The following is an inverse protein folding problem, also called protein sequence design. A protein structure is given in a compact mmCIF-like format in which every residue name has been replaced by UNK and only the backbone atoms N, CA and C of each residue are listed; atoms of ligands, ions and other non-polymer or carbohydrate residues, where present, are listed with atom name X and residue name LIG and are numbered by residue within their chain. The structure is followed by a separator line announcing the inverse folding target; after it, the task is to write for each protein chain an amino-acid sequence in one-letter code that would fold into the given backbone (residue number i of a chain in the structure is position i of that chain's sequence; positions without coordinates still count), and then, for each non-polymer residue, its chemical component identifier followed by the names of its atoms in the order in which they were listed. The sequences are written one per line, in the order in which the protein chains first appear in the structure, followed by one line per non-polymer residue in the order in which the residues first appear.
data_IF_446758885052
#
_entry.id   IF_446758885052
#
_cell.length_a   1.000
_cell.length_b   1.000
_cell.length_c   1.000
_cell.angle_alpha   90.00
_cell.angle_beta   90.00
_cell.angle_gamma   90.00
#
_symmetry.space_group_name_H-M   'P 1'
#
loop_
_entity.id
_entity.type
_entity.pdbx_description
1 polymer ?
#
# COMPACT_ATOMS: atom_id res chain seq x y z
N UNK A 1 16.18 -6.26 1.03
CA UNK A 1 14.89 -5.29 1.65
C UNK A 1 13.87 -4.38 0.52
N UNK A 2 13.05 -4.38 0.71
CA UNK A 2 12.18 -4.00 -0.65
C UNK A 2 10.96 -3.02 0.16
N UNK A 3 10.26 -2.21 -0.40
CA UNK A 3 9.19 -1.55 -0.36
C UNK A 3 8.20 -1.83 -0.74
N UNK A 4 7.25 -2.17 -0.32
CA UNK A 4 5.91 -2.03 -0.83
C UNK A 4 4.95 -1.00 -1.09
N UNK A 5 4.60 -0.34 -2.14
CA UNK A 5 3.75 1.05 -1.94
C UNK A 5 2.23 0.33 -2.68
N UNK A 6 0.94 0.87 -2.09
CA UNK A 6 -0.11 0.30 -2.42
C UNK A 6 -1.17 1.84 -2.17
N UNK A 7 -1.88 1.92 -3.59
CA UNK A 7 -2.69 3.24 -3.81
C UNK A 7 -4.22 2.38 -3.49
N UNK A 8 -4.69 2.49 -2.29
CA UNK A 8 -6.27 1.22 -1.88
C UNK A 8 -7.30 2.42 -2.23
N UNK A 9 -8.36 1.82 -2.19
CA UNK A 9 -9.71 2.88 -1.71
C UNK A 9 -9.80 2.62 -0.05
N UNK A 10 -10.53 3.49 0.60
CA UNK A 10 -9.77 3.64 1.71
C UNK A 10 -11.10 2.63 2.20
N UNK A 11 -12.09 2.10 2.02
CA UNK A 11 -13.08 1.10 2.77
C UNK A 11 -12.06 -0.50 2.74
N UNK A 12 -10.92 -0.63 1.67
CA UNK A 12 -10.37 -1.96 1.81
C UNK A 12 -9.26 -1.77 2.67
N UNK A 13 -9.10 -0.66 3.27
CA UNK A 13 -8.04 -0.46 4.68
C UNK A 13 -7.99 -1.40 5.57
N UNK A 14 -8.84 -1.56 5.92
CA UNK A 14 -9.80 -2.76 7.28
C UNK A 14 -9.04 -3.86 6.90
N UNK A 15 -9.84 -4.30 5.55
CA UNK A 15 -9.60 -5.79 5.49
C UNK A 15 -8.20 -6.17 4.70
N UNK A 16 -7.53 -5.38 4.30
CA UNK A 16 -5.75 -5.64 3.84
C UNK A 16 -5.63 -5.55 5.21
N UNK A 17 -5.52 -4.72 5.87
CA UNK A 17 -4.70 -4.68 7.22
C UNK A 17 -4.85 -5.90 8.09
N UNK A 18 -6.04 -6.68 8.14
CA UNK A 18 -6.34 -7.95 8.86
C UNK A 18 -5.67 -9.02 7.99
N UNK A 19 -5.76 -8.80 7.27
CA UNK A 19 -5.29 -9.76 5.98
C UNK A 19 -3.55 -10.22 6.73
N UNK A 20 -2.63 -8.84 6.77
CA UNK A 20 -1.44 -8.54 6.67
C UNK A 20 -1.01 -9.69 7.99
N UNK A 21 -1.95 -8.61 9.07
CA UNK A 21 -1.48 -8.85 10.37
C UNK A 21 -1.52 -10.56 10.47
N UNK A 22 -2.17 -11.43 9.87
CA UNK A 22 -2.36 -12.82 10.10
C UNK A 22 -1.23 -13.00 9.49
N UNK A 23 0.19 -12.65 8.62
CA UNK A 23 1.04 -12.98 8.14
C UNK A 23 2.36 -13.19 9.23
N UNK A 24 2.73 -14.34 9.02
CA UNK A 24 3.85 -14.54 10.28
C UNK A 24 5.31 -13.50 9.90
N UNK A 25 5.44 -13.16 11.18
CA UNK A 25 6.63 -11.93 10.53
C UNK A 25 6.49 -11.10 9.96
N UNK A 26 5.45 -10.47 9.93
CA UNK A 26 4.68 -9.38 9.17
C UNK A 26 5.44 -8.16 10.08
N UNK A 27 6.40 -7.43 9.46
CA UNK A 27 7.00 -6.16 9.84
C UNK A 27 6.17 -5.07 10.60
N UNK A 28 5.44 -4.66 9.38
CA UNK A 28 3.99 -3.94 9.81
C UNK A 28 4.10 -3.14 8.52
N UNK A 29 3.20 -1.66 8.58
CA UNK A 29 2.41 -0.95 7.33
C UNK A 29 2.32 0.08 8.02
N UNK A 30 2.73 1.48 7.29
CA UNK A 30 2.06 2.53 7.69
C UNK A 30 0.88 2.65 6.72
N UNK A 31 -0.36 4.05 7.01
CA UNK A 31 -1.30 3.95 5.80
C UNK A 31 -1.69 5.25 6.10
N UNK A 32 -2.08 6.33 5.04
CA UNK A 32 -2.24 7.67 5.34
C UNK A 32 -3.34 8.21 3.94
N UNK A 33 -4.59 8.79 4.56
CA UNK A 33 -4.98 9.24 3.76
C UNK A 33 -4.69 10.44 2.65
N UNK A 34 -4.83 10.08 1.45
CA UNK A 34 -4.58 11.19 0.24
C UNK A 34 -5.20 11.64 -1.08
N UNK A 35 -5.16 12.36 -1.38
CA UNK A 35 -5.76 12.79 -2.04
C UNK A 35 -5.43 12.38 -3.50
N UNK A 36 -6.37 11.95 -4.57
CA UNK A 36 -5.55 11.77 -6.30
C UNK A 36 -6.71 11.78 -6.97
N UNK A 37 -6.17 11.54 -8.09
CA UNK A 37 -7.22 11.72 -9.15
C UNK A 37 -5.93 10.33 -10.64
N UNK A 38 -6.82 9.79 -11.68
CA UNK A 38 -5.84 9.04 -12.34
C UNK A 38 -6.72 8.53 -13.75
N UNK A 39 -6.48 8.08 -14.53
CA UNK A 39 -6.85 8.06 -15.76
C UNK A 39 -8.47 7.21 -15.58
N UNK A 40 -8.55 6.32 -14.52
CA UNK A 40 -9.66 5.89 -14.47
C UNK A 40 -10.62 6.72 -13.39
N UNK A 41 -10.33 7.70 -13.22
CA UNK A 41 -11.52 8.38 -12.45
C UNK A 41 -12.58 8.41 -13.67
N UNK A 42 -13.58 8.42 -13.08
CA UNK A 42 -14.84 8.78 -13.62
C UNK A 42 -15.58 9.95 -13.21
N UNK A 43 -16.50 10.04 -14.26
CA UNK A 43 -17.94 10.78 -14.39
C UNK A 43 -18.07 11.53 -12.81
N UNK A 44 -16.84 12.47 -13.00
CA UNK A 44 -17.10 13.83 -11.62
C UNK A 44 -17.46 14.68 -12.68
N UNK A 45 -17.93 14.84 -13.38
CA UNK A 45 -18.37 15.85 -14.56
C UNK A 45 -19.02 17.72 -14.06
N UNK A 46 -19.35 16.84 -12.95
CA UNK A 46 -20.55 17.77 -12.58
C UNK A 46 -19.94 18.69 -11.47
N UNK A 47 -18.50 18.02 -10.72
CA UNK A 47 -17.35 18.56 -9.54
C UNK A 47 -16.48 19.08 -10.30
N UNK A 48 -16.34 19.86 -9.44
CA UNK A 48 -15.17 21.02 -9.72
C UNK A 48 -13.52 20.76 -9.16
N UNK A 49 -14.12 19.31 -7.84
CA UNK A 49 -12.81 18.90 -7.66
C UNK A 49 -12.49 17.69 -8.42
N UNK A 50 -11.29 17.38 -9.06
CA UNK A 50 -11.14 16.25 -9.86
C UNK A 50 -10.74 15.28 -8.39
N UNK A 51 -10.21 15.40 -7.19
CA UNK A 51 -9.28 14.37 -6.47
C UNK A 51 -10.62 13.60 -5.39
N UNK A 52 -10.11 12.61 -5.35
CA UNK A 52 -11.12 11.28 -4.48
C UNK A 52 -9.54 11.01 -2.84
N UNK A 53 -10.35 10.84 -2.64
CA UNK A 53 -9.77 10.02 -1.27
C UNK A 53 -9.03 8.86 -1.43
N UNK A 54 -8.39 8.54 -1.25
CA UNK A 54 -7.39 7.20 -1.24
C UNK A 54 -6.74 6.94 -0.15
N UNK A 55 -6.25 5.82 0.13
CA UNK A 55 -5.30 5.13 1.28
C UNK A 55 -3.82 5.03 0.24
N UNK A 56 -3.13 5.52 0.39
CA UNK A 56 -1.42 5.01 0.76
C UNK A 56 -1.32 3.86 1.90
N UNK A 57 -0.80 2.77 1.28
CA UNK A 57 -0.08 2.03 2.28
C UNK A 57 1.50 1.88 1.99
N UNK A 58 2.49 1.61 3.13
CA UNK A 58 3.51 1.71 2.49
C UNK A 58 4.05 0.50 3.43
N UNK A 59 4.87 -0.33 3.30
CA UNK A 59 5.63 -1.58 4.48
C UNK A 59 7.14 -1.52 3.84
N UNK A 60 8.03 -1.93 4.59
CA UNK A 60 9.36 -2.26 4.67
C UNK A 60 9.56 -4.08 4.73
N UNK A 61 10.05 -4.64 3.94
CA UNK A 61 9.82 -6.22 3.95
C UNK A 61 10.84 -6.62 3.69
N UNK A 62 11.30 -7.88 4.04
CA UNK A 62 12.38 -8.78 3.26
C UNK A 62 12.24 -9.04 2.34
N UNK A 63 13.22 -9.61 1.11
CA UNK A 63 12.92 -9.93 -0.20
C UNK A 63 11.94 -10.88 -0.48
N UNK A 64 12.26 -12.48 0.59
CA UNK A 64 11.16 -13.38 0.56
C UNK A 64 9.83 -13.32 0.99
N UNK A 65 9.49 -11.84 1.56
CA UNK A 65 7.66 -11.39 1.46
C UNK A 65 7.53 -10.82 0.59
N UNK A 66 7.82 -10.68 -0.09
CA UNK A 66 7.54 -9.78 -1.15
C UNK A 66 6.33 -9.90 -2.17
N UNK A 67 6.51 -11.32 -2.76
CA UNK A 67 5.53 -12.05 -3.78
C UNK A 67 4.12 -12.19 -2.66
N UNK A 68 4.69 -12.88 -1.62
CA UNK A 68 3.63 -13.33 -0.43
C UNK A 68 2.83 -12.03 -0.57
N UNK A 69 2.95 -10.78 -0.41
CA UNK A 69 2.40 -9.66 0.66
C UNK A 69 1.76 -8.75 -0.86
N UNK A 70 2.52 -9.05 -1.61
CA UNK A 70 1.95 -8.16 -2.94
C UNK A 70 0.49 -9.38 -3.33
N UNK A 71 0.28 -10.60 -3.58
CA UNK A 71 -0.34 -11.44 -3.61
C UNK A 71 -2.12 -11.13 -2.66
N UNK A 72 -1.26 -10.99 -1.45
CA UNK A 72 -2.69 -10.29 -0.41
C UNK A 72 -3.16 -9.03 -0.83
N UNK A 73 -2.45 -8.10 -0.83
CA UNK A 73 -2.83 -6.90 -1.75
C UNK A 73 -3.62 -6.98 -2.51
N UNK A 74 -3.38 -7.68 -4.09
CA UNK A 74 -3.93 -7.87 -5.12
C UNK A 74 -5.36 -8.87 -4.70
N UNK A 75 -5.15 -9.09 -3.56
CA UNK A 75 -6.45 -9.93 -3.50
C UNK A 75 -7.37 -9.67 -2.67
N UNK A 76 -6.72 -8.56 -1.58
CA UNK A 76 -7.43 -8.25 -0.73
C UNK A 76 -8.09 -6.72 -0.92
N UNK A 77 -7.82 -5.84 -1.76
CA UNK A 77 -8.02 -4.54 -1.89
C UNK A 77 -8.62 -4.72 -4.02
N UNK A 78 -8.75 -5.70 -4.43
CA UNK A 78 -9.53 -5.95 -5.51
C UNK A 78 -11.16 -5.69 -5.28
N UNK A 79 -11.66 -4.64 -6.08
CA UNK A 79 -12.88 -5.03 -6.48
C UNK A 79 -13.45 -5.18 -7.92
N UNK A 80 -12.74 -4.73 -8.61
CA UNK A 80 -12.70 -5.26 -10.03
C UNK A 80 -13.23 -4.16 -10.97
N UNK A 81 -13.77 -2.70 -10.24
CA UNK A 81 -13.86 -1.72 -10.28
C UNK A 81 -12.45 -0.94 -10.94
N UNK A 82 -13.08 0.34 -11.47
CA UNK A 82 -11.81 1.54 -11.72
C UNK A 82 -11.86 1.87 -10.29
N UNK A 83 -10.28 2.44 -10.17
CA UNK A 83 -9.97 3.18 -8.76
C UNK A 83 -9.07 2.50 -7.83
N UNK A 84 -9.62 0.68 -8.05
CA UNK A 84 -8.36 0.06 -7.35
C UNK A 84 -7.20 0.42 -6.57
N UNK A 85 -6.33 1.09 -8.04
CA UNK A 85 -5.21 0.99 -7.37
C UNK A 85 -4.46 0.89 -8.13
N UNK A 86 -2.70 0.35 -7.60
CA UNK A 86 -1.72 0.03 -7.74
C UNK A 86 -0.40 -0.58 -6.85
N UNK A 87 -0.36 -1.54 -7.02
CA UNK A 87 1.40 -1.58 -6.07
C UNK A 87 2.40 -1.29 -6.69
N UNK A 88 2.98 -0.63 -6.20
CA UNK A 88 4.54 -0.59 -6.40
C UNK A 88 5.77 -1.33 -5.40
N UNK A 89 6.71 -2.01 -6.34
CA UNK A 89 7.83 -2.59 -5.08
C UNK A 89 9.07 -2.02 -5.49
N UNK A 90 9.96 -1.54 -4.82
CA UNK A 90 11.59 -0.93 -5.19
C UNK A 90 12.35 -1.09 -4.04
N UNK A 91 13.44 -1.77 -4.33
CA UNK A 91 14.49 -1.89 -3.78
C UNK A 91 14.90 -1.05 -2.88
N UNK A 92 14.77 -0.74 -1.44
CA UNK A 92 15.74 -0.42 -0.72
C UNK A 92 16.77 -0.45 -0.24
N UNK A 93 18.15 0.40 -0.85
CA UNK A 93 19.56 0.53 -0.54
C UNK A 93 19.96 -0.06 0.64
N UNK A 94 19.16 0.81 1.76
CA UNK A 94 20.01 1.02 3.24
C UNK A 94 18.89 1.29 4.00
N UNK A 95 18.54 0.65 5.05
CA UNK A 95 18.11 0.79 6.74
C UNK A 95 18.72 0.86 7.60
N UNK A 96 18.19 2.31 8.23
CA UNK A 96 18.78 2.67 9.53
C UNK A 96 17.77 2.76 10.94
N UNK A 97 18.06 1.60 12.03
CA UNK A 97 17.28 1.50 12.96
C UNK A 97 17.17 3.15 14.20
N UNK A 98 16.57 3.53 14.36
CA UNK A 98 16.41 5.14 15.10
C UNK A 98 16.66 4.97 16.28
N UNK A 99 15.83 3.58 17.26
CA UNK A 99 16.11 3.39 18.28
C UNK A 99 17.54 3.17 18.50
N UNK A 100 18.20 2.04 18.04
CA UNK A 100 19.79 1.65 18.24
C UNK A 100 20.34 2.35 17.38
N UNK A 101 20.34 3.25 16.46
CA UNK A 101 21.36 4.01 16.06
C UNK A 101 22.50 3.23 14.98
N UNK A 102 21.97 2.65 14.52
CA UNK A 102 22.57 1.19 13.71
C UNK A 102 22.06 0.94 12.20
N UNK A 103 22.81 0.87 11.37
CA UNK A 103 22.22 0.23 10.17
C UNK A 103 21.70 -1.56 10.31
N UNK A 104 20.52 -1.43 9.98
CA UNK A 104 19.83 -2.81 9.34
C UNK A 104 20.60 -3.89 8.45
N UNK A 105 20.79 -4.96 8.78
CA UNK A 105 20.80 -5.67 7.71
C UNK A 105 19.97 -6.20 7.09
#
# INVERSE_FOLDING_TARGET
MQEIRAYIKPFMLEKLALALMELPNFPGMSAMTIKGFGKERVDRLQEFDPFIDKVRVEMIVPDDMVEQIVRIILTEAHSGNPGDGKVYVAPVSRAFSIRLQTEEK
#
